data_IF_548276447574
#
_entry.id   IF_548276447574
#
_cell.length_a   1.000
_cell.length_b   1.000
_cell.length_c   1.000
_cell.angle_alpha   90.00
_cell.angle_beta   90.00
_cell.angle_gamma   90.00
#
_symmetry.space_group_name_H-M   'P 1'
#
loop_
_entity.id
_entity.type
_entity.pdbx_description
1 polymer ?
#
# COMPACT_ATOMS: atom_id res chain seq x y z
N UNK A 1 -6.10 -9.47 -20.51
CA UNK A 1 -6.11 -9.77 -18.94
C UNK A 1 -4.61 -9.25 -18.35
N UNK A 2 -4.47 -8.52 -17.18
CA UNK A 2 -3.30 -8.18 -16.25
C UNK A 2 -2.66 -9.75 -15.90
N UNK A 3 -1.15 -9.49 -15.64
CA UNK A 3 -0.32 -10.40 -15.83
C UNK A 3 -0.66 -11.02 -14.20
N UNK A 4 -0.20 -12.14 -13.78
CA UNK A 4 -0.64 -12.76 -12.39
C UNK A 4 0.26 -13.47 -11.98
N UNK A 5 1.69 -12.70 -12.02
CA UNK A 5 2.72 -13.80 -11.41
C UNK A 5 2.33 -14.14 -10.28
N UNK A 6 3.28 -15.80 -10.18
CA UNK A 6 3.30 -16.39 -9.16
C UNK A 6 3.94 -15.78 -7.67
N UNK A 7 3.03 -15.62 -6.82
CA UNK A 7 3.61 -15.05 -5.31
C UNK A 7 4.55 -16.32 -4.77
N UNK A 8 5.74 -16.17 -3.85
CA UNK A 8 6.54 -17.13 -2.71
C UNK A 8 5.22 -16.95 -2.37
N UNK A 9 5.15 -18.07 -1.34
CA UNK A 9 4.64 -18.46 -0.10
C UNK A 9 4.85 -17.56 1.10
N UNK A 10 3.71 -17.06 2.05
CA UNK A 10 4.02 -15.99 3.22
C UNK A 10 4.53 -16.73 4.42
N UNK A 11 4.89 -16.27 5.02
CA UNK A 11 5.21 -16.76 6.60
C UNK A 11 4.51 -16.86 7.69
N UNK A 12 3.57 -15.59 7.22
CA UNK A 12 2.05 -15.23 8.32
C UNK A 12 1.21 -15.02 7.07
N UNK A 13 -0.58 -15.17 7.44
CA UNK A 13 -1.78 -14.76 6.86
C UNK A 13 -1.81 -13.19 6.52
N UNK A 14 -1.85 -13.09 5.86
CA UNK A 14 -2.41 -11.19 5.82
C UNK A 14 -3.56 -11.23 6.59
N UNK A 15 -4.49 -11.86 6.88
CA UNK A 15 -5.65 -12.06 6.95
C UNK A 15 -5.48 -11.71 8.55
N UNK A 16 -4.47 -12.27 9.33
CA UNK A 16 -4.48 -12.28 10.70
C UNK A 16 -3.92 -10.79 11.34
N UNK A 17 -3.62 -10.27 10.51
CA UNK A 17 -3.55 -8.58 10.70
C UNK A 17 -4.65 -7.47 10.82
N UNK A 18 -5.19 -6.90 11.78
CA UNK A 18 -6.03 -5.63 11.63
C UNK A 18 -6.07 -4.44 11.01
N UNK A 19 -4.10 -4.27 10.79
CA UNK A 19 -3.55 -3.30 9.86
C UNK A 19 -2.77 -3.50 9.40
N UNK A 20 -2.94 -3.12 7.99
CA UNK A 20 -2.01 -3.60 6.84
C UNK A 20 -1.38 -2.25 6.10
N UNK A 21 0.15 -2.17 6.27
CA UNK A 21 0.79 -1.11 5.38
C UNK A 21 1.34 -2.04 3.89
N UNK A 22 0.53 -1.24 2.85
CA UNK A 22 0.44 -1.87 1.08
C UNK A 22 1.65 -0.85 0.33
N UNK A 23 2.50 -1.59 -0.01
CA UNK A 23 3.65 -0.54 -0.74
C UNK A 23 3.79 -1.11 -2.15
N UNK A 24 3.87 -0.55 -3.11
CA UNK A 24 4.13 -0.78 -4.69
C UNK A 24 4.26 0.35 -5.87
N UNK A 25 5.74 -0.01 -6.20
CA UNK A 25 6.04 0.97 -7.57
C UNK A 25 4.76 1.27 -8.40
N UNK A 26 5.04 2.38 -8.97
CA UNK A 26 3.66 2.45 -10.03
C UNK A 26 4.78 2.51 -11.31
N UNK A 27 4.04 0.92 -11.70
CA UNK A 27 4.47 0.51 -13.43
C UNK A 27 3.55 0.47 -14.17
N UNK A 28 3.75 1.21 -15.62
CA UNK A 28 2.74 1.32 -16.53
C UNK A 28 1.23 2.34 -15.96
N UNK A 29 1.38 3.27 -14.88
CA UNK A 29 0.55 4.15 -14.48
C UNK A 29 -0.25 3.60 -13.56
N UNK A 30 -0.32 2.07 -12.90
CA UNK A 30 -0.73 1.81 -11.90
C UNK A 30 -0.01 0.85 -11.11
N UNK A 31 -0.30 0.37 -9.88
CA UNK A 31 0.30 -0.73 -9.06
C UNK A 31 1.16 -2.22 -9.65
N UNK A 32 2.06 -2.78 -9.38
CA UNK A 32 2.65 -3.63 -10.07
C UNK A 32 2.22 -4.96 -10.07
N UNK A 33 2.49 -5.56 -11.19
CA UNK A 33 1.78 -6.80 -11.41
C UNK A 33 1.44 -7.59 -10.63
N UNK A 34 2.43 -7.95 -9.77
CA UNK A 34 2.59 -8.76 -8.06
C UNK A 34 1.69 -8.67 -7.10
N UNK A 35 0.84 -7.53 -7.19
CA UNK A 35 -0.83 -6.92 -6.55
C UNK A 35 -1.96 -7.53 -7.33
N UNK A 36 -1.81 -7.97 -8.64
CA UNK A 36 -3.01 -8.61 -9.30
C UNK A 36 -3.19 -10.31 -9.09
N UNK A 37 -1.81 -10.88 -8.45
CA UNK A 37 -2.24 -12.09 -7.88
C UNK A 37 -2.53 -12.01 -6.55
N UNK A 38 -1.79 -10.90 -5.25
CA UNK A 38 -2.06 -10.30 -3.91
C UNK A 38 -3.58 -10.90 -3.50
N UNK A 39 -3.87 -9.51 -4.57
CA UNK A 39 -5.40 -9.02 -4.04
C UNK A 39 -6.58 -10.16 -4.86
N UNK A 40 -6.26 -11.38 -5.51
CA UNK A 40 -6.73 -12.52 -6.03
C UNK A 40 -7.01 -13.69 -5.23
N UNK A 41 -5.70 -13.72 -4.77
CA UNK A 41 -5.66 -15.13 -3.89
C UNK A 41 -5.91 -14.60 -2.13
N UNK A 42 -5.60 -13.19 -1.63
CA UNK A 42 -6.02 -12.98 -0.98
C UNK A 42 -7.13 -11.68 -0.43
N UNK A 43 -8.01 -12.36 -0.35
CA UNK A 43 -9.47 -11.64 0.20
C UNK A 43 -8.71 -10.87 1.41
N UNK A 44 -8.71 -9.70 1.65
CA UNK A 44 -8.75 -8.53 2.74
C UNK A 44 -10.16 -7.98 2.77
N UNK A 45 -11.02 -8.52 3.83
CA UNK A 45 -12.04 -7.51 4.31
C UNK A 45 -11.82 -7.17 6.07
N UNK A 46 -12.95 -6.15 6.47
CA UNK A 46 -13.20 -4.81 7.41
C UNK A 46 -11.00 -4.82 8.16
N UNK A 47 -10.54 -4.54 7.21
CA UNK A 47 -9.01 -3.95 7.65
C UNK A 47 -9.06 -2.96 7.50
N UNK A 48 -7.91 -2.24 8.15
CA UNK A 48 -7.11 -1.06 7.92
C UNK A 48 -6.46 -0.97 7.40
N UNK A 49 -6.62 -0.39 6.10
CA UNK A 49 -5.09 -0.50 4.97
C UNK A 49 -4.17 1.24 4.47
N UNK A 50 -3.08 0.75 4.84
CA UNK A 50 -2.64 2.45 4.50
C UNK A 50 -1.73 1.79 3.14
N UNK A 51 -1.79 2.62 2.17
CA UNK A 51 -0.99 2.62 1.10
C UNK A 51 0.06 3.27 0.50
N UNK A 52 1.10 3.12 0.11
CA UNK A 52 2.39 3.76 0.23
C UNK A 52 2.27 3.47 -1.49
N UNK A 53 3.28 4.36 -2.30
CA UNK A 53 3.23 3.74 -4.07
C UNK A 53 4.71 5.01 -3.96
N UNK A 54 6.00 4.73 -4.84
CA UNK A 54 7.19 5.17 -5.49
C UNK A 54 6.51 5.00 -7.03
N UNK A 55 7.69 5.88 -7.39
CA UNK A 55 7.05 6.70 -8.63
C UNK A 55 8.41 7.37 -9.20
N UNK A 56 8.29 7.24 -10.46
CA UNK A 56 9.54 7.51 -11.59
C UNK A 56 8.73 8.98 -12.28
N UNK A 57 7.80 9.31 -12.10
CA UNK A 57 7.24 10.35 -12.73
C UNK A 57 5.68 10.54 -12.52
N UNK A 58 4.97 9.65 -13.66
CA UNK A 58 3.67 9.89 -14.07
C UNK A 58 3.22 8.72 -13.06
N UNK A 59 2.58 9.26 -11.76
CA UNK A 59 1.47 8.29 -10.82
C UNK A 59 0.32 7.90 -11.68
N UNK A 60 -1.06 8.43 -12.11
CA UNK A 60 -2.06 9.06 -12.28
C UNK A 60 -2.65 8.27 -11.28
N UNK A 61 -4.02 7.78 -11.28
CA UNK A 61 -4.82 7.27 -10.08
C UNK A 61 -4.53 6.20 -9.80
N UNK A 62 -2.56 5.65 -9.59
CA UNK A 62 -2.75 4.74 -8.70
C UNK A 62 -3.36 3.79 -7.65
N UNK A 63 -3.68 4.93 -6.57
CA UNK A 63 -4.51 5.10 -5.69
C UNK A 63 -5.79 4.69 -5.88
N UNK A 64 -6.53 5.24 -6.57
CA UNK A 64 -8.15 4.69 -7.09
C UNK A 64 -7.79 3.38 -7.40
N UNK A 65 -6.65 2.65 -8.44
CA UNK A 65 -6.59 1.30 -8.73
C UNK A 65 -6.80 0.46 -7.95
N UNK A 66 -5.23 1.11 -6.75
CA UNK A 66 -5.07 0.01 -5.55
C UNK A 66 -6.91 -0.03 -4.49
N UNK A 67 -7.45 0.54 -4.05
CA UNK A 67 -8.40 1.05 -3.65
C UNK A 67 -9.69 -0.02 -4.39
N UNK A 68 -10.36 0.24 -5.77
CA UNK A 68 -10.95 -0.70 -6.25
C UNK A 68 -10.51 -2.05 -6.61
N UNK A 69 -9.04 -2.47 -5.78
CA UNK A 69 -8.84 -3.84 -5.51
C UNK A 69 -8.88 -4.40 -4.47
N UNK A 70 -9.39 -3.26 -3.58
CA UNK A 70 -9.62 -3.49 -1.67
C UNK A 70 -10.75 -3.32 -0.92
N UNK A 71 -11.70 -3.83 -1.84
CA UNK A 71 -13.03 -3.30 -1.71
C UNK A 71 -13.05 -4.04 -0.12
N UNK A 72 -14.21 -3.20 0.88
CA UNK A 72 -14.80 -3.73 1.97
C UNK A 72 -13.65 -3.25 2.81
N UNK A 73 -12.50 -2.77 2.52
CA UNK A 73 -11.78 -1.96 3.31
C UNK A 73 -11.73 -0.78 3.97
N UNK A 74 -11.14 -0.38 5.04
CA UNK A 74 -11.10 0.80 5.90
C UNK A 74 -9.54 1.95 4.93
N UNK A 75 -9.72 2.63 3.95
CA UNK A 75 -8.31 3.58 3.94
C UNK A 75 -7.73 4.33 4.66
N UNK A 76 -6.74 4.48 5.15
CA UNK A 76 -6.16 4.93 6.57
C UNK A 76 -5.52 5.93 6.33
N UNK A 77 -4.85 5.82 4.89
CA UNK A 77 -3.97 7.06 4.66
C UNK A 77 -3.37 6.70 3.28
N UNK A 78 -2.44 7.38 3.08
CA UNK A 78 -2.02 7.54 1.33
C UNK A 78 -0.93 8.52 1.53
N UNK A 79 0.53 7.76 0.42
CA UNK A 79 1.72 8.51 0.48
C UNK A 79 2.12 7.69 -0.46
N UNK A 80 2.88 9.10 -1.03
CA UNK A 80 3.57 9.04 -2.55
C UNK A 80 5.21 9.49 -2.11
N UNK A 81 6.20 8.74 -2.90
CA UNK A 81 7.62 9.09 -2.87
C UNK A 81 8.25 8.81 -4.70
N UNK A 82 8.54 10.32 -4.64
CA UNK A 82 8.76 10.47 -6.26
C UNK A 82 10.67 10.27 -6.08
N UNK A 83 11.09 8.84 -7.05
CA UNK A 83 12.38 8.17 -7.04
C UNK A 83 12.77 8.64 -5.20
N UNK A 84 12.53 7.95 -4.15
CA UNK A 84 12.66 7.77 -2.46
C UNK A 84 14.51 7.71 -3.26
N UNK A 85 15.10 6.82 -3.39
CA UNK A 85 16.23 6.63 -3.43
C UNK A 85 17.50 7.51 -4.41
N UNK A 86 17.29 8.47 -4.94
CA UNK A 86 17.44 9.15 -6.08
C UNK A 86 17.20 10.74 -5.35
N UNK A 87 16.14 11.22 -4.92
CA UNK A 87 15.49 12.15 -4.41
C UNK A 87 15.80 12.61 -2.90
N UNK A 88 16.61 12.73 -2.32
CA UNK A 88 17.18 12.43 -0.77
C UNK A 88 16.18 12.01 0.20
N UNK A 89 16.81 10.79 -0.05
CA UNK A 89 16.96 9.62 1.09
C UNK A 89 16.42 9.86 2.30
N UNK A 90 16.90 10.51 2.79
CA UNK A 90 16.89 10.84 4.20
C UNK A 90 15.70 11.79 4.78
N UNK A 91 15.32 12.58 3.87
CA UNK A 91 13.86 13.09 3.67
C UNK A 91 12.87 12.54 3.58
N UNK A 92 12.91 11.62 2.47
CA UNK A 92 12.04 10.27 2.24
C UNK A 92 11.91 9.70 3.45
N UNK A 93 12.71 9.07 4.11
CA UNK A 93 12.18 8.02 5.36
C UNK A 93 11.99 9.00 6.23
N UNK A 94 12.07 9.91 6.98
CA UNK A 94 11.57 11.38 7.69
C UNK A 94 10.37 11.20 7.42
N UNK A 95 9.53 11.33 6.26
CA UNK A 95 8.62 11.87 5.82
C UNK A 95 7.73 10.16 6.21
N UNK A 96 7.93 9.16 5.30
CA UNK A 96 7.89 7.98 5.52
C UNK A 96 7.91 7.71 7.34
N UNK A 97 8.28 7.84 7.92
CA UNK A 97 8.77 7.34 9.54
C UNK A 97 7.21 8.08 10.10
N UNK A 98 7.65 9.51 9.95
CA UNK A 98 6.25 10.63 10.62
C UNK A 98 4.71 10.26 10.05
N UNK A 99 4.97 9.85 8.38
CA UNK A 99 3.41 9.33 8.40
C UNK A 99 3.07 8.06 8.71
N UNK A 100 3.57 6.72 8.83
CA UNK A 100 3.38 5.70 9.62
C UNK A 100 3.25 5.94 11.21
N UNK A 101 3.95 6.40 11.78
CA UNK A 101 3.66 6.92 13.42
C UNK A 101 2.57 7.38 13.09
N UNK A 102 1.93 8.80 12.53
CA UNK A 102 0.50 9.37 13.11
C UNK A 102 -0.47 8.32 12.66
N UNK A 103 0.07 7.58 11.45
CA UNK A 103 -1.54 6.66 10.96
C UNK A 103 -1.56 5.62 12.37
N UNK A 104 -0.91 5.10 13.03
CA UNK A 104 -0.50 4.34 14.26
C UNK A 104 -1.24 5.38 14.75
N UNK A 105 -0.60 6.41 15.17
CA UNK A 105 -1.70 7.10 16.73
C UNK A 105 -3.19 7.29 16.27
N UNK A 106 -3.66 7.62 14.92
CA UNK A 106 -5.00 7.88 14.39
C UNK A 106 -5.82 6.76 14.71
N UNK A 107 -5.50 5.41 14.52
CA UNK A 107 -6.01 4.40 14.32
C UNK A 107 -6.52 3.60 15.59
N UNK A 108 -5.46 4.01 16.95
CA UNK A 108 -5.82 3.58 17.80
C UNK A 108 -6.76 4.82 19.12
N UNK A 109 -7.22 6.08 18.55
CA UNK A 109 -8.00 6.95 19.29
C UNK A 109 -9.47 6.65 18.97
N UNK A 110 -9.65 5.06 18.16
CA UNK A 110 -11.29 5.29 18.05
C UNK A 110 -11.74 3.82 19.21
N UNK A 111 -11.13 4.24 20.43
CA UNK A 111 -11.77 3.16 21.54
C UNK A 111 -12.34 4.64 22.83
N UNK A 112 -13.91 5.05 22.49
CA UNK A 112 -14.75 5.83 23.34
C UNK A 112 -15.87 6.06 22.90
#
# INVERSE_FOLDING_TARGET
MREKPALLPFDKDPKDYDMIFIGTPVWAFSYSAPFNTFFHETELKNKKIALFICHGGGKKDTFGDMRKALPGNEIIGEIDFFEPLKNDKESCAKKAKYWATNILRTSTATKH
#
